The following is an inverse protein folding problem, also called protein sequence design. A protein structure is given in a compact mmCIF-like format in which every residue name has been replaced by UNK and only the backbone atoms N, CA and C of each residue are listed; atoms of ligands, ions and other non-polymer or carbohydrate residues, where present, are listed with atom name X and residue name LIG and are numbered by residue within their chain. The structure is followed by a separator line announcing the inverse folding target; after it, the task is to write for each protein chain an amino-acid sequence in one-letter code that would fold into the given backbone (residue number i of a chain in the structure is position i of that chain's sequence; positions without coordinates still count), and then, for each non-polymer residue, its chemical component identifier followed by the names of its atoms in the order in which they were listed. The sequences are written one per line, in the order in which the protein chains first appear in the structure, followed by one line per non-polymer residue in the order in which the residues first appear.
data_IF_135723310898
#
_entry.id   IF_135723310898
#
_cell.length_a   1.000
_cell.length_b   1.000
_cell.length_c   1.000
_cell.angle_alpha   90.00
_cell.angle_beta   90.00
_cell.angle_gamma   90.00
#
_symmetry.space_group_name_H-M   'P 1'
#
loop_
_entity.id
_entity.type
_entity.pdbx_description
1 polymer ?
#
# COMPACT_ATOMS: atom_id res chain seq x y z
N UNK A 1 -6.53 -2.75 -47.42
CA UNK A 1 -5.66 -1.54 -46.33
C UNK A 1 -5.37 -2.62 -45.18
N UNK A 2 -4.46 -3.40 -45.27
CA UNK A 2 -4.20 -4.28 -43.94
C UNK A 2 -3.80 -3.26 -42.65
N UNK A 3 -4.13 -3.00 -41.85
CA UNK A 3 -3.25 -2.58 -40.45
C UNK A 3 -2.55 -2.83 -39.94
N UNK A 4 -1.58 -3.13 -40.22
CA UNK A 4 -0.17 -4.04 -39.27
C UNK A 4 -0.20 -3.55 -37.74
N UNK A 5 -0.86 -4.16 -36.81
CA UNK A 5 -0.84 -4.17 -35.70
C UNK A 5 0.93 -4.52 -34.81
N UNK A 6 1.38 -3.16 -34.89
CA UNK A 6 3.05 -3.54 -34.08
C UNK A 6 2.38 -3.70 -33.01
N UNK A 7 2.47 -5.00 -32.36
CA UNK A 7 2.17 -5.94 -31.21
C UNK A 7 3.52 -4.99 -30.25
N UNK A 8 3.58 -4.25 -29.31
CA UNK A 8 4.61 -4.05 -28.31
C UNK A 8 5.72 -5.25 -28.02
N UNK A 9 6.70 -4.88 -28.13
CA UNK A 9 7.69 -5.91 -28.50
C UNK A 9 7.74 -6.54 -26.43
N UNK A 10 7.89 -7.85 -26.52
CA UNK A 10 7.58 -8.26 -25.12
C UNK A 10 9.26 -8.91 -24.54
N UNK A 11 9.76 -7.62 -23.88
CA UNK A 11 11.63 -8.40 -23.23
C UNK A 11 11.30 -8.83 -21.39
N UNK A 12 11.35 -9.66 -21.25
CA UNK A 12 12.32 -10.10 -19.88
C UNK A 12 11.73 -9.45 -19.17
N UNK A 13 11.30 -10.32 -17.65
CA UNK A 13 11.03 -10.83 -16.30
C UNK A 13 9.83 -9.42 -15.90
N UNK A 14 9.29 -9.39 -14.99
CA UNK A 14 8.04 -8.74 -14.16
C UNK A 14 7.03 -8.27 -14.75
N UNK A 15 5.93 -8.90 -14.42
CA UNK A 15 4.63 -8.09 -14.60
C UNK A 15 4.26 -6.05 -14.26
N UNK A 16 4.70 -5.91 -14.79
CA UNK A 16 4.59 -4.45 -14.47
C UNK A 16 2.79 -4.00 -14.00
N UNK A 17 1.87 -4.19 -12.90
CA UNK A 17 1.58 -3.66 -11.89
C UNK A 17 1.69 -2.13 -12.38
N UNK A 18 0.25 -1.71 -13.31
CA UNK A 18 -0.11 -0.21 -13.59
C UNK A 18 0.21 0.20 -12.17
N UNK A 19 0.86 0.92 -11.63
CA UNK A 19 0.10 2.06 -10.60
C UNK A 19 -0.67 3.10 -10.22
N UNK A 20 -1.37 2.93 -9.21
CA UNK A 20 -2.45 4.09 -9.09
C UNK A 20 -2.39 5.30 -8.11
N UNK A 21 -2.62 6.68 -8.88
CA UNK A 21 -2.21 7.97 -7.62
C UNK A 21 -3.96 8.28 -6.93
N UNK A 22 -5.30 7.72 -6.79
CA UNK A 22 -6.59 7.60 -6.39
C UNK A 22 -6.99 6.30 -5.26
N UNK A 23 -7.76 6.70 -4.74
CA UNK A 23 -8.23 5.72 -3.61
C UNK A 23 -9.62 5.65 -3.90
N UNK A 24 -9.76 3.97 -4.36
CA UNK A 24 -11.17 3.85 -4.80
C UNK A 24 -11.70 2.82 -5.30
N UNK A 25 -12.45 1.88 -4.31
CA UNK A 25 -12.69 0.41 -4.58
C UNK A 25 -13.08 -0.40 -5.50
N UNK A 26 -13.55 0.56 -6.76
CA UNK A 26 -13.60 0.01 -8.29
C UNK A 26 -12.22 -0.08 -9.04
N UNK A 27 -11.35 0.11 -8.38
CA UNK A 27 -9.99 -0.38 -8.57
C UNK A 27 -9.33 -1.63 -9.00
N UNK A 28 -9.36 -2.46 -9.80
CA UNK A 28 -9.19 -3.61 -10.20
C UNK A 28 -7.58 -3.96 -9.32
N UNK A 29 -7.91 -4.96 -8.38
CA UNK A 29 -6.84 -5.91 -7.45
C UNK A 29 -5.99 -6.27 -8.47
N UNK A 30 -4.58 -6.46 -7.56
CA UNK A 30 -3.69 -7.12 -8.85
C UNK A 30 -2.99 -8.03 -8.18
N UNK A 31 -3.20 -8.03 -7.35
CA UNK A 31 -3.50 -10.09 -6.62
C UNK A 31 -3.87 -10.12 -5.56
N UNK A 32 -3.89 -11.11 -4.50
CA UNK A 32 -4.72 -11.81 -3.83
C UNK A 32 -3.68 -11.96 -2.53
N UNK A 33 -3.78 -11.55 -1.35
CA UNK A 33 -3.58 -12.48 -0.29
C UNK A 33 -4.88 -13.08 0.76
N UNK A 34 -3.92 -14.21 0.98
CA UNK A 34 -5.00 -14.60 2.46
C UNK A 34 -4.25 -14.31 3.67
N UNK A 35 -5.24 -13.97 5.13
CA UNK A 35 -4.95 -13.83 6.17
C UNK A 35 -3.21 -14.99 6.62
N UNK A 36 -2.44 -14.08 7.35
CA UNK A 36 -0.92 -14.66 7.49
C UNK A 36 0.31 -14.90 6.46
N UNK A 37 -0.45 -14.32 5.33
CA UNK A 37 0.22 -14.20 3.78
C UNK A 37 1.27 -13.32 4.12
N UNK A 38 2.40 -13.47 2.48
CA UNK A 38 3.03 -12.04 2.65
C UNK A 38 3.27 -11.62 1.27
N UNK A 39 3.45 -10.61 1.11
CA UNK A 39 3.55 -10.06 -0.37
C UNK A 39 4.18 -9.01 -0.38
N UNK A 40 5.72 -8.93 -2.11
CA UNK A 40 6.36 -7.93 -2.63
C UNK A 40 5.49 -7.33 -2.90
N UNK A 41 5.58 -5.42 -2.27
CA UNK A 41 5.04 -4.94 -3.70
C UNK A 41 6.08 -4.01 -4.37
N UNK A 42 6.31 -4.37 -5.64
CA UNK A 42 7.49 -3.29 -6.30
C UNK A 42 6.22 -2.05 -6.76
N UNK A 43 7.43 -0.90 -6.42
CA UNK A 43 6.01 0.85 -6.30
C UNK A 43 7.78 1.41 -7.43
N UNK A 44 6.87 2.26 -7.78
CA UNK A 44 7.45 3.01 -9.04
C UNK A 44 8.36 4.70 -8.44
N UNK A 45 8.94 4.99 -8.74
CA UNK A 45 9.16 6.32 -8.78
C UNK A 45 7.89 7.46 -8.29
N UNK A 46 7.65 8.27 -7.70
CA UNK A 46 6.42 9.76 -7.46
C UNK A 46 5.57 8.97 -6.41
N UNK A 47 4.15 9.54 -6.24
CA UNK A 47 3.47 9.58 -5.67
C UNK A 47 2.87 8.06 -6.26
N UNK A 48 3.03 7.62 -7.02
CA UNK A 48 2.71 6.36 -7.55
C UNK A 48 2.07 5.17 -6.71
N UNK A 49 1.03 4.32 -6.22
CA UNK A 49 0.82 3.55 -5.45
C UNK A 49 0.76 2.13 -6.35
N UNK A 50 1.51 1.13 -5.24
CA UNK A 50 1.22 -0.47 -5.60
C UNK A 50 0.11 -0.91 -5.14
N UNK A 51 -0.31 -1.53 -5.79
CA UNK A 51 -1.62 -2.65 -5.73
C UNK A 51 -3.06 -2.06 -6.23
N UNK A 52 -4.08 -1.79 -6.07
CA UNK A 52 -4.30 -2.29 -4.54
C UNK A 52 -4.99 -4.52 -4.64
N UNK A 53 -3.94 -4.53 -3.70
CA UNK A 53 -3.61 -6.41 -3.19
C UNK A 53 -5.06 -6.33 -2.42
N UNK A 54 -5.98 -7.60 -2.68
CA UNK A 54 -7.13 -8.02 -2.26
C UNK A 54 -6.60 -8.73 -0.48
N UNK A 55 -6.76 -8.33 0.27
CA UNK A 55 -7.10 -9.19 1.54
C UNK A 55 -8.30 -10.26 1.47
N UNK A 56 -8.09 -11.90 1.06
CA UNK A 56 -9.16 -12.34 1.23
C UNK A 56 -10.02 -12.73 2.10
N UNK A 57 -11.18 -12.40 1.83
CA UNK A 57 -12.71 -12.46 3.19
C UNK A 57 -12.62 -11.50 4.01
N UNK A 58 -11.47 -10.21 3.39
CA UNK A 58 -12.22 -9.27 4.72
C UNK A 58 -13.05 -8.27 4.45
N UNK A 59 -14.01 -8.06 4.76
CA UNK A 59 -15.22 -7.11 4.87
C UNK A 59 -15.21 -5.92 5.72
N UNK A 60 -16.16 -5.14 5.37
CA UNK A 60 -16.41 -3.76 5.94
C UNK A 60 -16.27 -4.09 7.69
N UNK A 61 -15.77 -2.87 8.93
CA UNK A 61 -15.71 -3.32 10.10
C UNK A 61 -15.06 -4.43 10.65
N UNK A 62 -13.88 -4.88 9.77
CA UNK A 62 -12.96 -6.14 9.61
C UNK A 62 -11.66 -4.81 10.11
N UNK A 63 -10.47 -5.60 10.98
CA UNK A 63 -9.30 -4.53 10.72
C UNK A 63 -8.08 -5.65 10.29
N UNK A 64 -7.59 -4.81 8.87
CA UNK A 64 -6.14 -5.74 8.47
C UNK A 64 -5.07 -5.58 9.78
N UNK A 65 -4.22 -5.93 10.04
CA UNK A 65 -2.96 -5.87 10.49
C UNK A 65 -1.80 -5.78 9.53
N UNK A 66 -1.14 -4.86 9.55
CA UNK A 66 -0.17 -4.96 8.23
C UNK A 66 1.04 -4.90 9.20
N UNK A 67 2.12 -6.28 9.02
CA UNK A 67 3.56 -5.94 9.19
C UNK A 67 4.34 -5.55 8.28
N UNK A 68 5.44 -4.55 8.40
CA UNK A 68 6.21 -4.41 7.70
C UNK A 68 7.38 -5.06 8.27
N UNK A 69 7.75 -6.19 6.79
CA UNK A 69 9.06 -6.63 7.06
C UNK A 69 10.12 -6.02 6.16
N UNK A 70 10.01 -5.13 5.19
CA UNK A 70 11.60 -4.88 5.26
C UNK A 70 10.98 -3.77 3.59
N UNK A 71 11.83 -2.68 3.43
CA UNK A 71 11.93 -1.66 2.31
C UNK A 71 13.41 -2.08 1.54
N UNK A 72 13.36 -1.99 0.28
CA UNK A 72 14.31 -1.90 -0.33
C UNK A 72 14.28 -0.50 -1.92
N UNK A 73 15.57 -0.50 -1.94
CA UNK A 73 15.80 0.76 -3.17
C UNK A 73 15.50 -0.08 -4.45
N UNK A 74 15.30 0.07 -6.12
CA UNK A 74 15.05 -0.32 -7.18
C UNK A 74 16.18 -1.15 -7.44
N UNK A 75 17.47 -0.88 -7.10
CA UNK A 75 18.29 -1.69 -7.23
C UNK A 75 18.83 -2.80 -6.36
N UNK A 76 17.81 -3.13 -5.92
CA UNK A 76 17.89 -4.09 -4.83
C UNK A 76 18.57 -4.49 -3.49
N UNK A 77 18.92 -3.06 -3.08
CA UNK A 77 19.47 -3.00 -1.67
C UNK A 77 18.28 -2.78 -0.46
N UNK A 78 18.63 -3.54 -0.13
CA UNK A 78 17.69 -3.23 1.68
C UNK A 78 18.25 -2.31 2.31
N UNK A 79 17.12 -1.67 2.40
CA UNK A 79 16.97 0.17 3.21
C UNK A 79 16.52 -0.21 4.65
N UNK A 80 17.17 -0.09 5.79
CA UNK A 80 17.02 -0.34 6.95
C UNK A 80 15.86 0.66 7.65
N UNK A 81 16.45 1.95 7.17
CA UNK A 81 15.31 3.35 7.56
C UNK A 81 14.31 3.36 6.80
N UNK A 82 14.14 2.70 5.48
CA UNK A 82 13.37 2.75 4.37
C UNK A 82 12.00 2.75 4.80
N UNK A 83 10.60 3.35 4.63
CA UNK A 83 9.18 3.55 4.77
C UNK A 83 8.66 3.76 3.73
N UNK A 84 7.16 3.08 4.02
CA UNK A 84 6.22 3.88 2.90
C UNK A 84 5.88 5.21 3.27
N UNK A 85 5.86 6.10 2.10
CA UNK A 85 5.22 7.69 2.82
C UNK A 85 3.47 7.36 3.15
N UNK A 86 3.43 6.35 2.02
CA UNK A 86 1.25 5.91 2.63
C UNK A 86 1.29 4.59 2.49
N UNK A 87 0.24 4.46 3.25
CA UNK A 87 -0.05 2.92 3.42
C UNK A 87 -1.56 2.81 3.84
N UNK A 88 -2.67 1.98 3.36
CA UNK A 88 -3.59 1.82 3.53
C UNK A 88 -4.86 1.42 2.37
N UNK A 89 -6.03 1.48 2.91
CA UNK A 89 -6.91 0.06 1.97
C UNK A 89 -7.93 1.22 2.09
N UNK A 90 -8.65 1.12 -0.02
CA UNK A 90 -9.75 2.26 0.16
C UNK A 90 -11.11 2.04 1.11
N UNK A 91 -11.55 3.59 0.58
CA UNK A 91 -12.49 3.74 1.37
C UNK A 91 -13.99 3.22 0.89
N UNK A 92 -15.28 3.52 1.74
CA UNK A 92 -15.89 3.13 0.90
C UNK A 92 -16.49 4.23 0.59
N UNK A 93 -17.88 4.49 -0.67
CA UNK A 93 -18.73 5.35 -0.72
C UNK A 93 -19.27 6.04 0.22
N UNK A 94 -19.86 7.55 0.37
CA UNK A 94 -19.06 8.40 -0.85
C UNK A 94 -17.53 8.65 -0.63
N UNK A 95 -17.32 8.27 0.51
CA UNK A 95 -16.00 8.80 0.35
C UNK A 95 -14.33 8.58 -0.36
N UNK A 96 -14.95 7.67 -1.18
CA UNK A 96 -14.49 7.05 -2.57
C UNK A 96 -14.65 8.17 -3.65
N UNK A 97 -15.91 8.75 -3.56
CA UNK A 97 -16.31 9.65 -4.75
C UNK A 97 -15.90 10.97 -4.93
N UNK A 98 -14.85 11.09 -3.59
CA UNK A 98 -14.45 12.67 -3.43
C UNK A 98 -12.93 12.39 -4.21
N UNK A 99 -12.56 11.12 -4.28
CA UNK A 99 -11.60 10.59 -5.15
C UNK A 99 -10.37 11.42 -4.76
N UNK A 100 -9.90 11.54 -3.20
CA UNK A 100 -8.80 12.60 -3.09
C UNK A 100 -7.56 11.93 -3.50
N UNK A 101 -6.39 13.08 -3.51
CA UNK A 101 -5.15 12.07 -4.06
C UNK A 101 -4.35 12.15 -2.78
N UNK A 102 -3.55 10.93 -2.95
CA UNK A 102 -2.54 10.57 -2.00
C UNK A 102 -1.86 11.47 -0.97
N UNK A 103 -1.97 12.70 -1.49
CA UNK A 103 -1.25 13.77 -0.65
C UNK A 103 -2.59 14.65 0.20
N UNK A 104 -3.61 13.95 0.00
CA UNK A 104 -5.17 15.32 0.68
C UNK A 104 -5.69 14.21 1.60
N UNK A 105 -5.12 12.97 1.60
CA UNK A 105 -5.83 11.73 2.49
C UNK A 105 -5.18 11.58 4.45
N UNK A 106 -4.76 12.71 4.35
CA UNK A 106 -3.56 12.81 5.62
C UNK A 106 -4.01 11.72 6.25
N UNK A 107 -4.83 11.73 7.26
CA UNK A 107 -4.36 10.50 8.85
C UNK A 107 -5.35 9.90 8.37
N UNK A 108 -6.10 9.61 7.27
CA UNK A 108 -7.05 8.41 6.95
C UNK A 108 -6.41 7.14 6.58
N UNK A 109 -5.17 7.49 6.14
CA UNK A 109 -4.12 6.51 5.77
C UNK A 109 -3.07 6.83 6.64
N UNK A 110 -2.12 5.74 6.61
CA UNK A 110 -0.79 5.45 7.58
C UNK A 110 0.28 5.99 6.55
N UNK A 111 1.19 6.09 7.28
CA UNK A 111 2.81 6.61 6.58
C UNK A 111 3.75 7.60 7.43
N UNK A 112 4.37 7.80 7.03
CA UNK A 112 5.75 9.04 6.98
C UNK A 112 5.09 10.07 7.89
N UNK A 113 4.09 10.36 7.36
CA UNK A 113 3.16 11.68 8.20
C UNK A 113 2.73 11.62 9.35
N UNK A 114 2.57 10.03 9.61
CA UNK A 114 2.35 9.98 10.93
C UNK A 114 3.54 9.14 11.96
N UNK A 115 4.13 8.11 11.50
CA UNK A 115 5.46 7.86 11.68
C UNK A 115 5.94 7.45 10.98
N UNK A 116 7.41 6.94 10.70
CA UNK A 116 8.26 6.18 9.57
C UNK A 116 8.18 4.88 9.86
N UNK A 117 7.19 3.98 9.21
CA UNK A 117 6.79 2.61 8.96
C UNK A 117 8.19 1.85 8.37
N UNK A 118 9.29 1.98 9.47
CA UNK A 118 10.72 0.79 8.68
C UNK A 118 10.18 -0.62 9.19
N UNK A 119 11.18 -1.27 8.28
CA UNK A 119 11.04 -2.91 8.35
C UNK A 119 11.33 -3.32 10.37
N UNK A 120 10.03 -4.37 10.87
CA UNK A 120 9.46 -4.65 11.75
C UNK A 120 8.39 -3.72 12.65
N UNK A 121 7.50 -2.57 11.77
CA UNK A 121 7.17 -1.69 12.44
C UNK A 121 5.44 -2.53 12.10
N UNK A 122 4.46 -2.22 12.81
CA UNK A 122 3.38 -2.86 12.61
C UNK A 122 2.21 -1.32 12.54
N UNK A 123 0.37 -1.61 11.55
CA UNK A 123 0.03 -0.87 12.07
C UNK A 123 -1.34 -1.66 11.54
N UNK A 124 -2.86 -1.05 12.05
CA UNK A 124 -3.90 -1.89 12.01
C UNK A 124 -4.50 -0.99 10.59
N UNK A 125 -5.06 -0.86 10.07
CA UNK A 125 -5.90 -0.39 8.65
C UNK A 125 -7.28 -1.21 9.19
N UNK A 126 -8.33 -0.36 9.27
CA UNK A 126 -9.65 -0.09 9.13
C UNK A 126 -10.15 -0.55 7.42
N UNK A 127 -10.90 -1.89 8.15
CA UNK A 127 -11.39 -1.80 5.96
C UNK A 127 -13.06 -1.37 6.26
N UNK A 128 -13.26 -0.64 5.44
CA UNK A 128 -14.12 -0.37 4.91
C UNK A 128 -14.75 -0.92 3.67
N UNK A 129 -14.11 -1.75 2.38
CA UNK A 129 -14.53 -2.39 1.64
C UNK A 129 -14.57 -3.49 1.76
N UNK A 130 -14.78 -4.48 0.81
CA UNK A 130 -14.56 -6.26 0.47
C UNK A 130 -13.12 -6.39 0.04
N UNK A 131 -12.47 -7.10 0.79
CA UNK A 131 -11.03 -7.32 0.34
C UNK A 131 -10.40 -6.53 0.71
N UNK A 132 -10.57 -5.13 1.46
CA UNK A 132 -9.94 -3.99 1.46
C UNK A 132 -8.93 -3.25 0.92
N UNK A 133 -8.53 -3.53 -0.29
CA UNK A 133 -7.87 -3.48 -1.38
C UNK A 133 -6.36 -2.56 -0.84
N UNK A 134 -5.56 -3.28 -0.11
CA UNK A 134 -4.74 -2.34 0.55
C UNK A 134 -3.86 -2.35 -0.94
N UNK A 135 -3.14 -0.67 -0.43
CA UNK A 135 -1.83 -0.19 -1.21
C UNK A 135 -0.98 0.84 -0.11
N UNK A 136 0.25 0.25 -1.15
CA UNK A 136 1.68 1.26 -0.41
C UNK A 136 2.09 2.11 -1.34
N UNK A 137 2.58 3.21 -1.24
CA UNK A 137 3.40 3.97 -2.36
C UNK A 137 4.79 4.97 -1.68
N UNK A 138 4.91 5.99 -2.32
CA UNK A 138 5.72 7.05 -1.97
C UNK A 138 7.01 6.44 -0.91
N UNK A 139 7.93 5.45 -1.70
CA UNK A 139 8.71 5.04 -0.71
C UNK A 139 10.02 6.05 -0.40
N UNK A 140 10.37 6.52 0.44
CA UNK A 140 11.25 7.09 1.46
C UNK A 140 12.17 6.25 2.17
N UNK A 141 13.58 6.93 1.50
CA UNK A 141 14.84 5.87 1.81
C UNK A 141 15.98 7.02 2.14
N UNK A 142 15.93 7.88 3.56
CA UNK A 142 16.22 8.80 4.23
C UNK A 142 17.69 8.08 5.06
N UNK A 143 18.68 8.77 5.40
CA UNK A 143 20.11 8.33 6.05
C UNK A 143 19.22 8.27 7.73
N UNK A 144 20.04 7.82 8.60
CA UNK A 144 19.37 7.06 9.44
C UNK A 144 18.99 8.50 10.62
N UNK A 145 17.86 8.89 10.94
CA UNK A 145 17.88 10.22 11.93
C UNK A 145 17.82 11.60 11.02
N UNK A 146 17.41 11.38 9.97
CA UNK A 146 17.01 11.95 8.58
C UNK A 146 15.54 12.15 8.79
N UNK A 147 15.09 13.58 8.43
CA UNK A 147 13.73 14.11 8.42
C UNK A 147 13.14 13.37 6.80
N UNK A 148 12.16 12.75 7.24
CA UNK A 148 10.75 12.30 5.83
C UNK A 148 11.13 13.75 4.95
N UNK A 149 12.03 13.80 3.70
CA UNK A 149 12.07 14.95 2.90
C UNK A 149 12.34 14.31 1.49
N UNK A 150 11.54 14.49 0.19
CA UNK A 150 11.82 14.38 -0.72
C UNK A 150 10.33 13.87 -1.67
N UNK A 151 10.65 13.42 -2.60
CA UNK A 151 9.82 12.59 -3.01
C UNK A 151 9.68 11.46 -3.19
N UNK A 152 8.95 10.27 -3.45
CA UNK A 152 8.66 9.06 -3.40
C UNK A 152 9.80 8.30 -4.37
N UNK A 153 10.47 7.23 -4.01
CA UNK A 153 11.42 6.53 -4.95
C UNK A 153 11.19 4.74 -5.30
N UNK A 154 11.58 4.61 -6.33
CA UNK A 154 11.29 3.07 -6.44
C UNK A 154 12.48 2.40 -5.60
N UNK A 155 11.17 1.40 -5.46
CA UNK A 155 11.82 0.52 -4.73
C UNK A 155 10.54 -0.52 -4.25
N UNK A 156 10.73 -1.46 -3.49
CA UNK A 156 10.31 -2.50 -2.79
C UNK A 156 9.83 -2.52 -1.58
N UNK A 157 9.03 -2.86 -1.32
CA UNK A 157 8.25 -3.18 0.32
C UNK A 157 7.23 -4.65 0.44
N UNK A 158 8.17 -5.30 1.50
CA UNK A 158 7.10 -6.57 1.58
C UNK A 158 6.62 -6.74 3.14
N UNK A 159 5.50 -7.27 2.96
CA UNK A 159 3.99 -7.12 3.87
C UNK A 159 3.81 -8.39 4.25
N UNK A 160 3.66 -8.67 5.54
CA UNK A 160 2.60 -9.79 5.97
C UNK A 160 1.23 -8.96 6.38
N UNK A 161 0.49 -9.28 6.34
CA UNK A 161 -1.30 -9.41 6.08
C UNK A 161 -1.50 -10.29 7.25
N UNK A 162 -2.57 -9.75 8.50
CA UNK A 162 -3.51 -10.52 8.85
C UNK A 162 -4.69 -9.92 9.17
N UNK A 163 -6.02 -10.82 9.14
CA UNK A 163 -7.31 -10.21 9.13
C UNK A 163 -7.69 -10.51 10.74
N UNK A 164 -8.34 -9.62 11.07
CA UNK A 164 -9.22 -9.65 12.38
C UNK A 164 -10.38 -9.16 12.45
N UNK A 165 -11.65 -9.91 12.23
CA UNK A 165 -13.10 -10.28 12.19
C UNK A 165 -13.45 -9.42 13.53
N UNK A 166 -14.27 -7.96 13.08
CA UNK A 166 -14.97 -6.98 13.64
C UNK A 166 -13.96 -6.42 14.48
N UNK A 167 -12.58 -6.50 14.00
CA UNK A 167 -11.65 -5.77 14.55
C UNK A 167 -11.64 -4.38 14.75
N UNK A 168 -12.53 -3.78 14.15
CA UNK A 168 -13.33 -2.18 14.19
C UNK A 168 -13.59 -2.00 15.92
N UNK A 169 -15.05 -2.66 16.12
CA UNK A 169 -15.76 -2.65 17.03
C UNK A 169 -14.57 -3.37 18.26
N UNK A 170 -14.24 -3.67 18.30
CA UNK A 170 -13.04 -5.20 19.50
C UNK A 170 -12.44 -4.72 20.03
N UNK A 171 -11.76 -3.41 19.13
CA UNK A 171 -9.87 -2.68 19.58
C UNK A 171 -10.35 -1.17 19.15
N UNK A 172 -12.25 -0.11 18.94
CA UNK A 172 -12.43 1.15 18.82
C UNK A 172 -11.14 1.52 17.61
N UNK A 173 -10.99 1.07 16.65
CA UNK A 173 -10.02 1.40 15.75
C UNK A 173 -10.55 2.50 14.77
N UNK A 174 -10.54 3.77 14.78
CA UNK A 174 -11.47 5.04 14.32
C UNK A 174 -10.45 5.04 13.29
N UNK A 175 -9.41 5.02 12.75
CA UNK A 175 -8.17 5.29 11.68
C UNK A 175 -7.04 4.24 11.22
N UNK A 176 -6.07 4.74 10.53
CA UNK A 176 -5.10 3.78 10.81
C UNK A 176 -4.15 4.31 12.15
N UNK A 177 -3.97 2.88 12.98
CA UNK A 177 -3.37 2.95 14.38
C UNK A 177 -1.57 2.24 14.26
N UNK A 178 -0.72 3.02 14.93
CA UNK A 178 0.15 2.37 14.86
C UNK A 178 0.66 1.07 16.14
N UNK A 179 1.34 -0.05 15.87
CA UNK A 179 1.07 -0.84 17.24
C UNK A 179 3.09 -0.68 17.45
N UNK A 180 3.37 -0.05 18.57
CA UNK A 180 4.76 0.06 18.55
C UNK A 180 5.38 -1.52 18.87
#
# INVERSE_FOLDING_TARGET
MTLSLDAPRYTGTGRAVPGHIRWHPDIPAVAEVITGGSVRLECEDSDLLCGPIVVVGAEPGDVIVVDVLGLGRSDGVYAPSGHPGVIGCAPALPAAAEALSTGLRGRDVGGCAIAPLTGGSRILLPVQVRGAKLSAGDLHFPARGAECRGSGRAGWIDLRVHLTRKGVERFGVTGPMLMP
#
